data_IF_320450770275
#
_entry.id   IF_320450770275
#
_cell.length_a   1.000
_cell.length_b   1.000
_cell.length_c   1.000
_cell.angle_alpha   90.00
_cell.angle_beta   90.00
_cell.angle_gamma   90.00
#
_symmetry.space_group_name_H-M   'P 1'
#
loop_
_entity.id
_entity.type
_entity.pdbx_description
1 polymer ?
#
# COMPACT_ATOMS: atom_id res chain seq x y z
N UNK A 1 -7.73 1.39 16.36
CA UNK A 1 -7.67 2.56 15.11
C UNK A 1 -8.68 3.09 14.82
N UNK A 2 -8.52 4.59 14.34
CA UNK A 2 -9.02 5.68 14.66
C UNK A 2 -9.60 5.73 13.16
N UNK A 3 -10.88 5.69 12.45
CA UNK A 3 -11.37 5.46 11.48
C UNK A 3 -11.95 7.31 11.43
N UNK A 4 -11.32 8.06 10.69
CA UNK A 4 -11.78 9.40 10.40
C UNK A 4 -12.54 9.87 8.83
N UNK A 5 -13.38 10.56 8.51
CA UNK A 5 -13.94 11.04 7.25
C UNK A 5 -14.30 9.46 6.07
N UNK A 6 -14.86 9.35 6.20
CA UNK A 6 -15.80 8.29 5.47
C UNK A 6 -16.19 9.21 4.11
N UNK A 7 -15.94 8.92 3.16
CA UNK A 7 -16.08 9.34 1.95
C UNK A 7 -16.51 8.12 0.83
N UNK A 8 -17.86 7.65 0.72
CA UNK A 8 -18.60 6.70 -0.53
C UNK A 8 -18.14 7.47 -1.54
N UNK A 9 -17.66 6.75 -2.57
CA UNK A 9 -17.38 7.06 -4.02
C UNK A 9 -17.98 5.96 -5.10
N UNK A 10 -18.83 6.47 -6.42
CA UNK A 10 -18.83 5.43 -6.91
C UNK A 10 -17.56 5.28 -8.15
N UNK A 11 -17.17 3.84 -7.98
CA UNK A 11 -15.85 3.19 -8.04
C UNK A 11 -15.68 3.72 -9.30
N UNK A 12 -14.29 3.95 -9.72
CA UNK A 12 -13.57 4.18 -11.34
C UNK A 12 -14.03 2.27 -12.15
N UNK A 13 -13.98 1.45 -11.38
CA UNK A 13 -13.89 0.40 -11.80
C UNK A 13 -15.85 -0.13 -12.71
N UNK A 14 -16.31 -0.51 -13.30
CA UNK A 14 -17.17 -0.85 -13.68
C UNK A 14 -18.06 -2.06 -12.92
N UNK A 15 -18.76 -2.23 -12.18
CA UNK A 15 -19.30 -3.00 -11.12
C UNK A 15 -18.72 -3.39 -9.66
N UNK A 16 -18.10 -2.34 -9.35
CA UNK A 16 -17.06 -1.80 -7.80
C UNK A 16 -18.14 -1.15 -6.97
N UNK A 17 -18.21 -1.18 -5.52
CA UNK A 17 -18.47 0.05 -4.71
C UNK A 17 -17.30 0.38 -4.05
N UNK A 18 -16.94 1.33 -4.12
CA UNK A 18 -15.29 2.11 -3.72
C UNK A 18 -15.92 3.22 -2.06
N UNK A 19 -15.17 2.80 -1.09
CA UNK A 19 -15.54 3.22 -0.37
C UNK A 19 -14.07 3.89 0.23
N UNK A 20 -13.80 5.10 0.62
CA UNK A 20 -12.81 5.75 1.06
C UNK A 20 -12.47 6.39 2.50
N UNK A 21 -11.65 6.04 3.01
CA UNK A 21 -11.33 6.01 4.20
C UNK A 21 -10.18 7.14 4.77
N UNK A 22 -10.50 8.03 5.34
CA UNK A 22 -9.06 8.57 6.02
C UNK A 22 -8.59 7.91 7.69
N UNK A 23 -7.85 6.98 7.56
CA UNK A 23 -7.15 6.00 8.63
C UNK A 23 -6.12 6.74 9.26
N UNK A 24 -6.33 5.85 10.29
CA UNK A 24 -5.34 6.84 11.26
C UNK A 24 -5.02 5.28 12.57
N UNK A 25 -3.47 4.74 12.21
CA UNK A 25 -3.82 3.86 13.55
C UNK A 25 -2.67 4.60 14.33
N UNK A 26 -2.80 5.40 15.34
CA UNK A 26 -1.79 5.01 16.69
C UNK A 26 -1.89 3.97 17.92
N UNK A 27 -1.83 3.16 18.24
CA UNK A 27 -1.76 1.92 19.04
C UNK A 27 -1.06 2.74 20.34
N UNK A 28 -1.93 3.14 21.66
CA UNK A 28 -1.72 3.52 22.44
C UNK A 28 -0.70 2.14 23.52
N UNK A 29 -0.72 1.10 23.54
CA UNK A 29 0.15 0.78 24.16
C UNK A 29 1.13 0.05 22.89
N UNK A 30 2.42 -0.78 23.48
CA UNK A 30 3.48 -1.17 22.66
C UNK A 30 3.02 -2.22 21.78
N UNK A 31 2.91 -2.18 20.65
CA UNK A 31 3.39 -3.46 19.46
C UNK A 31 4.28 -3.93 19.56
N UNK A 32 4.34 -5.41 19.77
CA UNK A 32 5.33 -6.19 19.68
C UNK A 32 5.56 -7.35 18.11
N UNK A 33 5.71 -6.45 17.26
CA UNK A 33 6.31 -6.87 15.54
C UNK A 33 7.77 -7.39 15.56
N UNK A 34 8.13 -8.39 15.38
CA UNK A 34 9.49 -8.70 15.04
C UNK A 34 9.90 -9.24 13.89
N UNK A 35 10.78 -8.57 12.89
CA UNK A 35 11.22 -8.52 11.80
C UNK A 35 12.34 -9.49 11.66
N UNK A 36 12.84 -10.81 11.09
CA UNK A 36 13.55 -11.05 10.99
C UNK A 36 14.08 -11.14 9.34
N UNK A 37 15.71 -10.87 9.25
CA UNK A 37 16.61 -10.65 8.48
C UNK A 37 17.76 -11.65 7.96
N UNK A 38 17.54 -12.65 7.98
CA UNK A 38 18.44 -13.51 8.06
C UNK A 38 18.59 -14.33 9.43
N UNK A 39 19.84 -14.05 10.34
CA UNK A 39 20.20 -14.37 11.39
C UNK A 39 19.91 -12.91 12.47
N UNK A 40 19.34 -11.75 11.75
CA UNK A 40 19.23 -10.34 12.58
C UNK A 40 17.43 -11.04 12.76
N UNK A 41 17.55 -10.58 14.34
CA UNK A 41 15.91 -10.19 14.73
C UNK A 41 15.66 -8.55 15.24
N UNK A 42 14.94 -7.86 14.94
CA UNK A 42 15.09 -6.70 14.89
C UNK A 42 13.60 -6.45 15.44
N UNK A 43 13.31 -5.87 16.80
CA UNK A 43 11.70 -5.68 17.21
C UNK A 43 11.14 -3.98 17.16
N UNK A 44 10.22 -3.72 16.40
CA UNK A 44 9.24 -2.89 16.38
C UNK A 44 8.46 -2.82 17.53
N UNK A 45 8.41 -1.34 18.22
CA UNK A 45 7.58 -1.56 19.51
C UNK A 45 6.62 -0.45 19.41
N UNK A 46 6.82 0.59 18.73
CA UNK A 46 5.64 1.36 18.29
C UNK A 46 5.35 1.40 16.20
N UNK A 47 3.94 1.13 16.12
CA UNK A 47 3.60 1.64 14.65
C UNK A 47 2.96 2.39 14.62
N UNK A 48 3.07 3.54 14.13
CA UNK A 48 1.83 4.74 13.62
C UNK A 48 1.66 4.54 11.84
N UNK A 49 0.72 4.44 11.54
CA UNK A 49 0.18 4.83 9.89
C UNK A 49 -1.09 5.92 10.08
N UNK A 50 -0.23 6.97 9.13
CA UNK A 50 -1.72 7.37 8.36
C UNK A 50 -1.73 7.68 6.93
N UNK A 51 -2.97 7.05 6.40
CA UNK A 51 -3.25 7.52 5.28
C UNK A 51 -4.68 7.25 5.18
N UNK A 52 -4.76 7.37 3.42
CA UNK A 52 -6.25 7.26 3.03
C UNK A 52 -6.03 5.84 2.23
N UNK A 53 -7.30 5.40 2.77
CA UNK A 53 -7.47 3.41 2.39
C UNK A 53 -8.80 3.70 1.54
N UNK A 54 -8.18 2.85 1.20
CA UNK A 54 -9.23 2.59 -0.07
C UNK A 54 -9.95 0.94 -0.32
N UNK A 55 -11.20 1.16 0.58
CA UNK A 55 -11.82 -0.32 -0.06
C UNK A 55 -12.82 -0.71 -0.96
N UNK A 56 -12.42 -1.59 -1.51
CA UNK A 56 -13.31 -2.15 -3.24
C UNK A 56 -13.76 -2.83 -3.27
N UNK A 57 -15.25 -3.20 -2.88
CA UNK A 57 -16.20 -4.38 -3.03
C UNK A 57 -16.67 -4.16 -4.73
N UNK A 58 -16.31 -5.51 -4.95
CA UNK A 58 -16.41 -6.48 -6.38
C UNK A 58 -17.33 -7.51 -6.41
N UNK A 59 -17.65 -7.67 -7.35
CA UNK A 59 -19.43 -8.31 -7.55
C UNK A 59 -20.16 -9.03 -6.84
N UNK A 60 -20.81 -7.31 -6.42
CA UNK A 60 -21.91 -6.99 -6.08
C UNK A 60 -22.94 -8.07 -6.65
N UNK A 61 -23.36 -8.79 -5.36
CA UNK A 61 -24.65 -10.06 -6.16
C UNK A 61 -25.69 -9.71 -4.98
N UNK A 62 -27.18 -10.93 -5.47
CA UNK A 62 -28.28 -10.43 -4.55
C UNK A 62 -28.37 -11.30 -3.35
N UNK A 63 -27.18 -12.29 -3.60
CA UNK A 63 -27.29 -13.74 -2.74
C UNK A 63 -26.09 -13.76 -2.22
N UNK A 64 -25.89 -14.19 -0.26
CA UNK A 64 -24.92 -14.43 0.03
C UNK A 64 -23.82 -15.16 -0.68
N UNK A 65 -22.41 -14.78 -0.15
CA UNK A 65 -22.33 -13.48 0.31
C UNK A 65 -22.48 -12.33 -0.41
N UNK A 66 -23.05 -11.06 -0.03
CA UNK A 66 -23.21 -10.24 -1.05
C UNK A 66 -22.14 -9.27 -1.87
N UNK A 67 -20.76 -9.60 -1.65
CA UNK A 67 -19.99 -8.92 -2.42
C UNK A 67 -18.83 -10.51 -2.57
N UNK A 68 -18.28 -10.75 -3.68
CA UNK A 68 -17.79 -11.29 -4.00
C UNK A 68 -16.17 -11.57 -4.10
N UNK A 69 -15.67 -10.44 -3.66
CA UNK A 69 -14.56 -9.85 -3.17
C UNK A 69 -13.86 -8.75 -2.29
N UNK A 70 -12.98 -8.38 -2.39
CA UNK A 70 -12.76 -6.82 -1.74
C UNK A 70 -11.11 -6.69 -2.13
N UNK A 71 -10.78 -5.88 -2.95
CA UNK A 71 -9.39 -4.88 -3.01
C UNK A 71 -9.66 -3.85 -1.95
N UNK A 72 -8.63 -3.77 -1.24
CA UNK A 72 -7.57 -2.68 -0.32
C UNK A 72 -6.36 -2.19 -0.70
N UNK A 73 -6.56 -1.11 -1.11
CA UNK A 73 -4.93 -0.38 -1.18
C UNK A 73 -5.35 1.15 -0.78
N UNK A 74 -4.00 1.63 -0.44
CA UNK A 74 -3.55 3.18 -0.14
C UNK A 74 -3.54 3.91 -1.38
N UNK A 75 -4.65 5.05 -1.45
CA UNK A 75 -4.33 6.05 -2.84
C UNK A 75 -2.82 6.59 -3.45
N UNK A 76 -2.34 6.66 -1.81
CA UNK A 76 -0.79 7.54 -2.01
C UNK A 76 0.01 6.63 -0.58
N UNK A 77 1.24 6.83 -0.47
CA UNK A 77 1.98 6.27 0.86
C UNK A 77 1.68 7.16 1.39
N UNK A 78 1.31 6.08 2.58
CA UNK A 78 0.95 6.37 3.54
C UNK A 78 1.97 6.74 4.55
N UNK A 79 1.88 8.08 5.47
CA UNK A 79 2.58 8.89 6.31
C UNK A 79 2.90 7.23 7.39
N UNK A 80 3.80 7.08 7.77
CA UNK A 80 4.43 5.70 8.79
C UNK A 80 5.69 6.51 9.52
N UNK A 81 4.91 6.49 10.76
CA UNK A 81 6.43 6.20 11.65
C UNK A 81 6.72 5.01 12.53
N UNK A 82 7.75 4.84 12.99
CA UNK A 82 8.06 3.61 13.57
C UNK A 82 9.00 3.81 14.65
N UNK A 83 9.50 3.17 16.00
CA UNK A 83 10.16 3.33 16.79
C UNK A 83 10.44 1.65 16.87
N UNK A 84 12.05 1.76 16.61
CA UNK A 84 12.63 0.05 16.91
C UNK A 84 13.39 0.23 18.50
N UNK A 85 12.79 -1.23 19.21
CA UNK A 85 13.53 -1.50 20.23
C UNK A 85 14.63 -2.29 20.51
N UNK A 86 15.22 -3.19 21.52
CA UNK A 86 16.16 -4.31 21.60
C UNK A 86 17.20 -4.27 20.81
N UNK A 87 17.12 -5.78 20.23
CA UNK A 87 18.59 -5.24 19.40
C UNK A 87 19.25 -4.86 18.21
N UNK A 88 17.68 -4.41 17.54
CA UNK A 88 17.75 -3.71 16.63
C UNK A 88 18.65 -2.35 16.78
N UNK A 89 18.93 -1.72 18.22
CA UNK A 89 20.18 -0.95 18.60
C UNK A 89 21.29 -1.48 17.86
N UNK A 90 21.52 -2.73 17.90
CA UNK A 90 23.11 -3.16 17.86
C UNK A 90 23.02 -3.96 16.54
N UNK A 91 22.12 -3.02 15.38
CA UNK A 91 22.08 -3.14 14.08
C UNK A 91 23.20 -2.84 13.37
N UNK A 92 23.85 -3.17 12.59
CA UNK A 92 25.23 -2.30 11.60
C UNK A 92 24.25 -1.69 10.65
N UNK A 93 23.03 -1.44 10.86
CA UNK A 93 22.29 -0.65 9.78
C UNK A 93 21.28 0.45 10.66
N UNK A 94 22.27 1.70 10.33
CA UNK A 94 21.54 3.29 10.95
C UNK A 94 19.64 3.06 11.03
N UNK A 95 19.07 3.14 11.78
CA UNK A 95 17.64 2.84 12.38
C UNK A 95 17.03 4.25 11.44
N UNK A 96 17.39 4.81 10.79
CA UNK A 96 16.84 5.42 9.04
C UNK A 96 16.74 4.58 7.81
N UNK A 97 17.95 3.96 8.36
CA UNK A 97 17.76 2.92 6.41
C UNK A 97 16.61 1.47 6.62
N UNK A 98 16.48 1.19 8.28
CA UNK A 98 15.13 0.76 8.18
C UNK A 98 14.20 0.82 7.98
N UNK A 99 13.71 1.90 8.93
CA UNK A 99 12.71 2.67 8.53
C UNK A 99 12.53 2.98 7.00
N UNK A 100 13.00 3.05 6.04
CA UNK A 100 13.08 3.71 4.75
C UNK A 100 12.72 1.99 4.15
N UNK A 101 13.25 1.13 4.39
CA UNK A 101 13.45 -0.37 3.48
C UNK A 101 12.45 -0.63 4.42
N UNK A 102 11.79 -0.79 5.33
CA UNK A 102 10.23 -1.27 6.10
C UNK A 102 8.96 -0.43 5.28
N UNK A 103 9.17 0.86 5.11
CA UNK A 103 8.36 1.94 4.63
C UNK A 103 8.31 1.58 3.00
N UNK A 104 9.51 1.23 2.28
CA UNK A 104 9.93 0.93 0.84
C UNK A 104 9.19 -0.63 0.45
N UNK A 105 8.63 -1.50 1.33
CA UNK A 105 8.04 -2.46 1.28
C UNK A 105 6.41 -2.48 1.20
N UNK A 106 6.20 -2.02 2.42
CA UNK A 106 5.13 -1.16 2.75
C UNK A 106 4.44 -1.12 1.61
N UNK A 107 4.96 0.48 1.03
CA UNK A 107 4.73 1.07 -0.31
C UNK A 107 4.13 0.06 -1.75
N UNK A 108 5.66 -0.75 -1.61
CA UNK A 108 5.39 -2.06 -2.81
C UNK A 108 4.14 -2.73 -2.71
N UNK A 109 3.80 -3.22 -1.48
CA UNK A 109 2.77 -4.43 -0.88
C UNK A 109 1.14 -3.60 -1.32
N UNK A 110 1.21 -2.55 -0.60
CA UNK A 110 -0.21 -1.64 -0.41
C UNK A 110 -0.96 -0.19 -0.97
N UNK A 111 0.19 0.39 -2.24
CA UNK A 111 0.03 1.33 -2.79
C UNK A 111 0.18 0.93 -3.98
N UNK A 112 -0.90 1.42 -4.74
CA UNK A 112 -1.22 1.46 -6.52
C UNK A 112 -0.12 1.47 -7.26
N UNK A 113 0.18 0.62 -8.14
CA UNK A 113 -1.14 -0.51 -8.79
C UNK A 113 -1.40 -1.67 -7.41
N UNK A 114 -0.37 -2.05 -6.87
CA UNK A 114 -0.39 -2.78 -5.80
C UNK A 114 -1.58 -2.88 -5.07
N UNK A 115 -2.51 -3.65 -4.58
CA UNK A 115 -3.65 -3.71 -3.90
C UNK A 115 -3.62 -5.44 -3.38
N UNK A 116 -4.48 -5.38 -1.75
CA UNK A 116 -4.63 -6.29 -1.29
C UNK A 116 -5.74 -6.95 -1.67
N UNK A 117 -6.22 -8.49 -2.28
CA UNK A 117 -6.90 -9.18 -3.04
C UNK A 117 -7.67 -10.02 -1.84
N UNK A 118 -8.87 -10.05 -1.78
CA UNK A 118 -9.80 -11.18 -0.70
C UNK A 118 -10.54 -11.58 -1.92
N UNK A 119 -10.82 -13.05 -2.03
CA UNK A 119 -11.76 -13.46 -2.58
C UNK A 119 -12.73 -14.44 -1.90
N UNK A 120 -13.88 -13.47 -1.15
CA UNK A 120 -15.02 -14.22 -0.62
C UNK A 120 -15.27 -15.58 -1.08
N UNK A 121 -16.19 -15.53 -1.90
CA UNK A 121 -16.21 -16.54 -3.10
C UNK A 121 -15.24 -17.72 -2.63
N UNK A 122 -14.02 -17.64 -2.84
CA UNK A 122 -13.28 -18.89 -2.21
C UNK A 122 -12.97 -19.30 -1.31
N UNK A 123 -13.10 -18.11 -0.29
CA UNK A 123 -13.26 -18.48 1.64
C UNK A 123 -14.37 -19.32 1.80
N UNK A 124 -15.57 -18.63 1.16
CA UNK A 124 -16.69 -19.33 1.13
C UNK A 124 -17.00 -20.41 0.52
N UNK A 125 -16.10 -21.19 -0.08
CA UNK A 125 -16.34 -23.03 -0.88
C UNK A 125 -17.64 -22.38 -1.93
N UNK A 126 -17.94 -21.61 -2.68
CA UNK A 126 -18.74 -21.19 -3.54
C UNK A 126 -18.52 -21.13 -4.92
N UNK A 127 -17.91 -22.03 -5.03
CA UNK A 127 -16.78 -22.08 -6.56
C UNK A 127 -17.86 -22.06 -7.75
N UNK A 128 -18.85 -23.18 -7.45
CA UNK A 128 -20.24 -23.69 -8.64
C UNK A 128 -21.16 -23.04 -8.18
N UNK A 129 -21.22 -21.72 -7.12
CA UNK A 129 -22.17 -20.57 -7.28
C UNK A 129 -22.55 -19.64 -8.24
N UNK A 130 -24.21 -19.53 -8.72
CA UNK A 130 -24.40 -18.62 -9.30
C UNK A 130 -23.58 -16.89 -9.31
N UNK A 131 -23.05 -16.30 -10.02
CA UNK A 131 -22.10 -15.17 -9.77
C UNK A 131 -21.03 -15.58 -9.16
N UNK A 132 -19.98 -16.51 -9.12
CA UNK A 132 -19.34 -17.10 -8.53
C UNK A 132 -17.99 -15.67 -9.72
N UNK A 133 -17.20 -14.86 -8.80
CA UNK A 133 -15.83 -14.32 -8.81
C UNK A 133 -14.44 -15.09 -9.39
N UNK A 134 -14.24 -15.40 -10.53
CA UNK A 134 -12.91 -16.02 -10.70
C UNK A 134 -12.13 -15.22 -10.09
N UNK A 135 -10.67 -16.16 -9.80
CA UNK A 135 -9.74 -15.48 -8.92
C UNK A 135 -8.81 -14.14 -10.07
N UNK A 136 -8.80 -14.80 -11.55
CA UNK A 136 -8.24 -13.82 -12.30
C UNK A 136 -8.65 -12.27 -12.33
N UNK A 137 -9.94 -12.01 -12.50
CA UNK A 137 -10.86 -11.33 -12.52
C UNK A 137 -10.91 -10.29 -11.08
N UNK A 138 -10.53 -10.87 -10.11
CA UNK A 138 -10.72 -9.82 -8.94
C UNK A 138 -8.84 -9.88 -9.10
N UNK A 139 -7.75 -10.60 -9.27
CA UNK A 139 -6.34 -10.39 -9.15
C UNK A 139 -5.77 -9.15 -10.66
N UNK A 140 -6.56 -9.23 -11.89
CA UNK A 140 -6.24 -8.75 -13.27
C UNK A 140 -7.27 -8.12 -13.70
N UNK A 141 -8.09 -7.16 -13.15
CA UNK A 141 -9.23 -6.18 -13.89
C UNK A 141 -8.37 -5.37 -15.17
N UNK A 142 -9.03 -5.59 -16.14
CA UNK A 142 -8.70 -4.33 -17.77
C UNK A 142 -8.67 -3.24 -16.96
N UNK A 143 -7.73 -2.41 -17.53
CA UNK A 143 -7.09 -0.84 -17.29
C UNK A 143 -8.59 -0.13 -17.57
N UNK A 144 -8.89 0.52 -16.23
CA UNK A 144 -10.31 1.77 -16.83
C UNK A 144 -9.47 2.55 -17.53
N UNK A 145 -8.39 2.76 -17.92
CA UNK A 145 -8.04 3.50 -19.02
C UNK A 145 -6.75 3.82 -18.99
N UNK A 146 -6.08 4.70 -20.71
CA UNK A 146 -4.52 4.82 -20.48
C UNK A 146 -4.37 6.41 -20.72
N UNK A 147 -3.37 6.53 -19.94
CA UNK A 147 -2.73 7.69 -19.78
C UNK A 147 -1.96 7.51 -20.91
N UNK A 148 -1.63 8.62 -22.39
CA UNK A 148 -0.59 8.63 -23.04
C UNK A 148 0.05 10.09 -22.84
N UNK A 149 0.96 9.95 -22.61
CA UNK A 149 2.27 10.98 -21.90
C UNK A 149 3.11 11.28 -22.79
N UNK A 150 3.05 12.58 -23.57
CA UNK A 150 4.29 12.87 -24.35
C UNK A 150 5.19 13.96 -24.02
N UNK A 151 6.08 13.47 -23.79
CA UNK A 151 7.47 14.98 -22.96
C UNK A 151 7.89 15.26 -24.59
N UNK A 152 7.68 16.45 -24.82
CA UNK A 152 8.00 17.50 -25.45
C UNK A 152 9.50 18.14 -25.42
N UNK A 153 10.20 18.26 -24.37
CA UNK A 153 11.42 18.44 -24.12
C UNK A 153 11.30 18.86 -22.19
N UNK A 154 12.91 18.73 -21.99
CA UNK A 154 13.37 19.11 -20.46
C UNK A 154 14.41 20.07 -20.33
N UNK A 155 14.10 21.28 -20.04
CA UNK A 155 14.44 22.25 -19.88
C UNK A 155 15.79 22.43 -18.66
N UNK A 156 16.92 22.83 -18.10
CA UNK A 156 17.65 23.14 -17.38
C UNK A 156 18.03 21.87 -16.37
N UNK A 157 18.23 20.67 -17.44
CA UNK A 157 18.93 19.67 -16.94
C UNK A 157 20.21 20.08 -17.04
N UNK A 158 21.18 19.94 -15.83
CA UNK A 158 22.93 20.46 -15.54
C UNK A 158 23.24 18.78 -16.23
N UNK A 159 24.37 19.64 -17.12
CA UNK A 159 24.63 18.35 -17.43
C UNK A 159 25.90 17.40 -16.28
N UNK A 160 25.71 15.93 -16.61
CA UNK A 160 26.60 15.84 -15.68
C UNK A 160 28.12 16.40 -15.45
N UNK A 161 28.38 16.81 -16.10
CA UNK A 161 29.58 17.85 -16.15
C UNK A 161 29.52 18.60 -15.28
N UNK A 162 28.28 19.80 -15.11
CA UNK A 162 28.01 20.81 -14.47
C UNK A 162 27.66 20.20 -12.62
N UNK A 163 27.02 19.26 -12.55
CA UNK A 163 26.86 18.48 -11.63
C UNK A 163 28.71 18.08 -11.40
N UNK A 164 29.46 17.74 -11.88
CA UNK A 164 30.24 17.34 -11.53
C UNK A 164 31.30 18.52 -11.05
N UNK A 165 31.20 19.81 -11.48
CA UNK A 165 31.76 21.19 -11.62
C UNK A 165 31.32 21.67 -9.99
N UNK A 166 29.69 21.02 -10.14
CA UNK A 166 29.37 22.11 -8.94
C UNK A 166 30.04 21.20 -7.50
N UNK A 167 29.89 19.74 -7.49
CA UNK A 167 30.54 19.62 -6.33
C UNK A 167 31.97 19.64 -6.03
N UNK A 168 32.96 19.78 -7.56
CA UNK A 168 33.98 20.05 -7.05
C UNK A 168 34.51 21.60 -6.60
N UNK A 169 33.50 22.64 -6.21
CA UNK A 169 33.41 23.78 -6.32
C UNK A 169 33.47 23.79 -4.71
N UNK A 170 32.64 22.50 -3.52
CA UNK A 170 32.26 22.54 -2.44
C UNK A 170 33.04 22.15 -1.67
N UNK A 171 34.50 21.70 -1.78
CA UNK A 171 35.00 21.59 -1.04
C UNK A 171 36.41 22.28 -1.25
#
# INVERSE_FOLDING_TARGET
PELRNMRVIQGQFPGCLQIMFDVGFAPGDSINLSVALGPVHAALTELTFRGRLCVCLVGIKPSIPVVSGIKVYFTNAPTLSFSFSGVAAALPLPPEKLATFVRDILIEKIVLPNSLHVNIDTLANKQDAPHFLPYHDLHSPPPVGVLRVVVHGVEGCASAADLALAFAARQ
#
